data_IF_906760717563
#
_entry.id   IF_906760717563
#
_cell.length_a   1.000
_cell.length_b   1.000
_cell.length_c   1.000
_cell.angle_alpha   90.00
_cell.angle_beta   90.00
_cell.angle_gamma   90.00
#
_symmetry.space_group_name_H-M   'P 1'
#
loop_
_entity.id
_entity.type
_entity.pdbx_description
1 polymer ?
#
# COMPACT_ATOMS: atom_id res chain seq x y z
N UNK A 1 -12.01 -2.79 -7.73
CA UNK A 1 -11.97 -3.92 -6.47
C UNK A 1 -11.06 -4.07 -5.34
N UNK A 2 -11.26 -3.93 -4.24
CA UNK A 2 -10.55 -3.93 -2.92
C UNK A 2 -9.39 -5.45 -2.40
N UNK A 3 -8.24 -5.49 -2.21
CA UNK A 3 -7.82 -5.96 -1.40
C UNK A 3 -7.25 -5.75 -0.35
N UNK A 4 -7.14 -6.82 -0.06
CA UNK A 4 -6.66 -6.96 1.70
C UNK A 4 -5.15 -7.41 1.33
N UNK A 5 -4.45 -6.87 2.55
CA UNK A 5 -3.35 -6.90 2.93
C UNK A 5 -2.55 -6.03 4.11
N UNK A 6 -1.15 -6.14 4.41
CA UNK A 6 -0.70 -5.71 5.31
C UNK A 6 0.46 -4.91 4.90
N UNK A 7 1.29 -4.11 5.37
CA UNK A 7 2.22 -3.55 5.03
C UNK A 7 3.42 -3.90 5.63
N UNK A 8 3.69 -4.00 4.48
CA UNK A 8 5.82 -5.20 4.55
C UNK A 8 6.39 -4.34 5.16
N UNK A 9 6.54 -3.10 4.51
CA UNK A 9 7.43 -1.72 5.43
C UNK A 9 7.29 -0.20 4.78
N UNK A 10 7.57 0.80 5.23
CA UNK A 10 7.68 1.78 4.40
C UNK A 10 8.40 2.51 5.24
N UNK A 11 9.08 3.32 4.20
CA UNK A 11 9.97 4.26 4.57
C UNK A 11 9.31 5.94 4.44
N UNK A 12 9.44 6.23 5.43
CA UNK A 12 8.96 7.69 5.64
C UNK A 12 10.01 8.38 5.27
N UNK A 13 11.21 8.48 4.92
CA UNK A 13 12.21 9.34 4.47
C UNK A 13 12.04 9.64 3.32
N UNK A 14 12.25 8.05 2.54
CA UNK A 14 11.89 8.17 1.52
C UNK A 14 10.99 8.57 0.74
N UNK A 15 9.32 8.21 1.62
CA UNK A 15 8.24 8.11 1.03
C UNK A 15 7.69 7.09 0.06
N UNK A 16 8.11 6.02 0.80
CA UNK A 16 7.35 4.71 -0.21
C UNK A 16 7.63 3.49 0.66
N UNK A 17 7.02 2.32 0.15
CA UNK A 17 6.98 1.28 0.95
C UNK A 17 6.58 0.54 -0.16
N UNK A 18 6.40 -0.95 0.33
CA UNK A 18 5.12 -2.46 0.00
C UNK A 18 4.28 -2.75 0.67
N UNK A 19 3.17 -3.27 0.28
CA UNK A 19 2.04 -3.65 0.80
C UNK A 19 2.14 -5.54 0.27
N UNK A 20 2.44 -6.16 1.38
CA UNK A 20 1.90 -7.70 1.11
C UNK A 20 0.86 -8.32 0.93
N UNK A 21 0.19 -8.73 -0.01
CA UNK A 21 -0.89 -8.89 -0.40
C UNK A 21 -1.49 -10.13 0.04
N UNK A 22 -2.64 -10.47 0.62
CA UNK A 22 -3.34 -11.62 1.28
C UNK A 22 -3.41 -12.70 0.10
N UNK A 23 -3.95 -12.30 -0.97
CA UNK A 23 -3.79 -13.16 -1.93
C UNK A 23 -2.56 -14.01 -2.51
N UNK A 24 -1.16 -13.74 -1.91
CA UNK A 24 -0.04 -14.35 -1.95
C UNK A 24 0.55 -13.53 -3.33
N UNK A 25 -0.10 -12.97 -4.16
CA UNK A 25 0.19 -12.38 -5.02
C UNK A 25 1.47 -11.38 -5.14
N UNK A 26 2.57 -10.71 -6.07
CA UNK A 26 3.28 -10.29 -5.90
C UNK A 26 3.16 -8.56 -4.93
N UNK A 27 4.16 -8.52 -3.83
CA UNK A 27 4.11 -7.00 -3.02
C UNK A 27 3.41 -5.66 -3.91
N UNK A 28 3.02 -4.74 -3.58
CA UNK A 28 2.26 -4.13 -4.28
C UNK A 28 3.07 -2.54 -3.74
N UNK A 29 3.82 -1.76 -4.52
CA UNK A 29 4.54 -0.43 -3.99
C UNK A 29 3.17 0.71 -3.83
N UNK A 30 3.61 1.03 -2.39
CA UNK A 30 2.57 2.04 -1.95
C UNK A 30 3.33 3.19 -2.14
N UNK A 31 2.92 5.09 -2.37
CA UNK A 31 3.60 6.14 -2.10
C UNK A 31 3.10 6.76 -1.05
N UNK A 32 3.60 7.67 -0.34
CA UNK A 32 3.40 8.17 0.66
C UNK A 32 2.25 9.15 0.19
N UNK A 33 1.89 9.97 -1.06
CA UNK A 33 1.32 10.10 -1.29
C UNK A 33 -0.07 9.45 -1.29
N UNK A 34 -0.29 8.30 -1.26
CA UNK A 34 -1.50 7.62 -1.56
C UNK A 34 -1.84 7.23 0.45
N UNK A 35 -1.03 7.11 1.08
CA UNK A 35 -1.32 7.43 2.60
C UNK A 35 -1.67 8.53 3.00
N UNK A 36 -1.32 9.76 2.42
CA UNK A 36 -1.41 11.26 2.89
C UNK A 36 -3.11 11.12 2.71
N UNK A 37 -3.52 11.01 1.10
CA UNK A 37 -4.83 10.87 0.42
C UNK A 37 -5.65 10.19 1.13
N UNK A 38 -4.95 9.25 1.95
CA UNK A 38 -6.45 7.86 2.85
C UNK A 38 -5.96 8.19 4.19
N UNK A 39 -5.48 9.35 4.70
CA UNK A 39 -5.52 10.23 5.75
C UNK A 39 -5.14 8.96 6.52
N UNK A 40 -4.15 7.82 6.23
CA UNK A 40 -3.46 6.86 6.80
C UNK A 40 -2.07 6.88 7.13
N UNK A 41 -1.23 6.68 8.50
CA UNK A 41 -0.32 6.04 8.82
C UNK A 41 0.58 4.53 8.90
N UNK A 42 1.07 4.63 7.72
CA UNK A 42 1.49 3.12 7.36
C UNK A 42 2.60 2.62 8.38
N UNK A 43 2.28 1.70 9.32
CA UNK A 43 3.22 1.09 10.13
C UNK A 43 3.22 -0.68 9.65
N UNK A 44 4.86 -1.09 10.15
CA UNK A 44 5.20 -2.49 9.38
C UNK A 44 3.88 -3.24 10.23
N UNK A 45 3.25 -4.16 9.38
CA UNK A 45 1.94 -5.27 9.65
C UNK A 45 1.23 -4.50 9.82
N UNK A 46 0.75 -3.24 9.38
CA UNK A 46 -0.82 -2.79 9.63
C UNK A 46 -1.71 -3.73 8.57
N UNK A 47 -2.86 -3.93 9.02
CA UNK A 47 -4.11 -4.32 7.88
C UNK A 47 -4.75 -3.48 7.08
N UNK A 48 -4.63 -3.16 5.60
CA UNK A 48 -5.39 -2.46 5.22
C UNK A 48 -6.35 -3.16 4.20
N UNK A 49 -7.11 -2.37 3.17
CA UNK A 49 -7.52 -2.73 2.08
C UNK A 49 -7.10 -1.49 1.32
N UNK A 50 -6.74 -1.96 -0.19
CA UNK A 50 -6.61 -1.13 -1.51
C UNK A 50 -7.03 -1.40 -2.68
N UNK A 51 -6.91 -0.76 -3.64
CA UNK A 51 -6.87 -1.07 -4.47
C UNK A 51 -5.65 -0.97 -5.90
N UNK A 52 -5.41 -1.79 -6.68
CA UNK A 52 -4.44 -1.78 -7.47
C UNK A 52 -4.36 -0.74 -8.77
N UNK A 53 -3.16 -0.17 -9.05
CA UNK A 53 -3.40 0.92 -10.27
C UNK A 53 -1.94 0.54 -11.24
N UNK A 54 -2.06 0.37 -11.87
CA UNK A 54 -0.29 0.25 -12.63
C UNK A 54 -0.09 1.71 -13.34
N UNK A 55 0.95 1.63 -12.79
CA UNK A 55 2.01 3.19 -12.50
C UNK A 55 3.33 2.60 -13.64
N UNK A 56 4.12 3.62 -13.51
CA UNK A 56 5.17 3.79 -14.63
C UNK A 56 6.00 3.22 -13.92
N UNK A 57 6.18 2.11 -12.59
CA UNK A 57 6.95 1.69 -11.86
C UNK A 57 6.35 0.59 -11.67
N UNK A 58 5.14 -0.15 -12.47
CA UNK A 58 4.40 -1.16 -12.12
C UNK A 58 3.02 -0.52 -11.17
N UNK A 59 2.49 -2.08 -10.67
CA UNK A 59 0.95 -2.05 -9.21
C UNK A 59 1.64 -1.00 -8.47
N UNK A 60 1.09 -0.26 -8.28
CA UNK A 60 0.57 0.98 -7.01
C UNK A 60 -0.24 0.53 -6.20
N UNK A 61 -0.48 0.83 -5.01
CA UNK A 61 -1.69 0.52 -4.04
C UNK A 61 -1.97 2.34 -4.17
N UNK A 62 -3.80 2.04 -4.10
CA UNK A 62 -4.15 3.48 -4.26
C UNK A 62 -5.44 3.37 -3.70
N UNK A 63 -6.31 4.09 -3.11
CA UNK A 63 -7.58 4.25 -2.65
C UNK A 63 -7.45 3.08 -0.71
N UNK A 64 -6.55 3.60 -0.46
CA UNK A 64 -5.56 2.72 0.72
C UNK A 64 -6.97 2.87 1.99
N UNK A 65 -7.55 2.26 2.43
CA UNK A 65 -8.76 1.76 3.89
C UNK A 65 -7.71 0.96 4.64
N UNK A 66 -8.37 1.57 6.65
CA UNK A 66 -7.67 0.92 7.32
C UNK A 66 -8.84 -0.71 7.38
N UNK A 67 -8.36 -1.68 7.19
CA UNK A 67 -8.98 -3.09 7.34
C UNK A 67 -9.48 -3.00 9.31
#
# INVERSE_FOLDING_TARGET
MSINGKVKWFNTTKGFGFIARDDKEKDVFVHSSAARAANLQLNEGDALTFEVENGEKGPSAVNLQSA
#
